data_IF_668504006509
#
_entry.id   IF_668504006509
#
_cell.length_a   1.000
_cell.length_b   1.000
_cell.length_c   1.000
_cell.angle_alpha   90.00
_cell.angle_beta   90.00
_cell.angle_gamma   90.00
#
_symmetry.space_group_name_H-M   'P 1'
#
loop_
_entity.id
_entity.type
_entity.pdbx_description
1 polymer ?
#
# COMPACT_ATOMS: atom_id res chain seq x y z
N UNK A 1 11.27 8.82 -13.85
CA UNK A 1 11.61 7.37 -14.30
C UNK A 1 10.73 6.66 -14.97
N UNK A 2 10.68 6.82 -15.80
CA UNK A 2 8.93 6.28 -16.48
C UNK A 2 9.03 4.78 -16.76
N UNK A 3 7.94 4.48 -17.31
CA UNK A 3 7.91 3.12 -17.88
C UNK A 3 8.81 2.91 -19.47
N UNK A 4 9.35 3.35 -19.97
CA UNK A 4 10.36 3.52 -21.26
C UNK A 4 11.45 2.62 -20.94
N UNK A 5 12.01 3.14 -19.37
CA UNK A 5 13.35 2.52 -19.09
C UNK A 5 12.88 0.74 -18.34
N UNK A 6 12.04 0.25 -18.63
CA UNK A 6 11.25 -0.92 -18.22
C UNK A 6 10.84 -1.89 -19.43
N UNK A 7 11.17 -1.25 -20.38
CA UNK A 7 11.08 -1.79 -21.97
C UNK A 7 12.02 -3.07 -21.97
N UNK A 8 13.55 -2.70 -21.79
CA UNK A 8 14.83 -3.46 -21.44
C UNK A 8 14.23 -4.98 -21.57
N UNK A 9 13.52 -4.76 -20.13
CA UNK A 9 13.42 -6.14 -19.34
C UNK A 9 12.26 -7.15 -19.51
N UNK A 10 11.52 -6.63 -21.00
CA UNK A 10 10.60 -7.41 -21.09
C UNK A 10 9.61 -7.63 -20.43
N UNK A 11 9.24 -9.29 -20.44
CA UNK A 11 8.07 -10.00 -20.13
C UNK A 11 8.69 -9.93 -18.54
N UNK A 12 9.84 -9.69 -17.83
CA UNK A 12 10.23 -9.76 -16.80
C UNK A 12 9.98 -8.38 -16.25
N UNK A 13 9.62 -7.33 -16.40
CA UNK A 13 9.46 -5.91 -16.22
C UNK A 13 8.46 -6.03 -15.02
N UNK A 14 7.42 -6.48 -15.25
CA UNK A 14 5.92 -6.53 -14.35
C UNK A 14 6.55 -7.13 -12.72
N UNK A 15 7.65 -8.10 -12.77
CA UNK A 15 8.39 -8.10 -11.51
C UNK A 15 8.93 -8.22 -11.20
N UNK A 16 9.42 -7.30 -11.24
CA UNK A 16 10.87 -6.06 -11.15
C UNK A 16 10.31 -4.72 -10.68
N UNK A 17 9.41 -4.18 -11.24
CA UNK A 17 9.11 -2.83 -11.03
C UNK A 17 7.15 -2.86 -11.97
N UNK A 18 5.98 -2.09 -10.80
CA UNK A 18 4.97 -1.89 -11.49
C UNK A 18 5.04 -0.98 -12.13
N UNK A 19 4.16 -0.78 -13.10
CA UNK A 19 3.64 0.06 -14.40
C UNK A 19 3.38 1.71 -13.60
N UNK A 20 3.80 2.24 -14.22
CA UNK A 20 3.49 3.82 -14.00
C UNK A 20 2.23 4.69 -13.69
N UNK A 21 1.56 4.02 -13.64
CA UNK A 21 -0.25 3.69 -13.63
C UNK A 21 -0.22 3.48 -12.21
N UNK A 22 0.43 2.12 -12.24
CA UNK A 22 -0.28 1.08 -10.95
C UNK A 22 0.92 1.94 -9.76
N UNK A 23 1.74 2.48 -9.77
CA UNK A 23 2.35 3.31 -9.14
C UNK A 23 1.72 4.61 -8.84
N UNK A 24 1.00 5.17 -9.24
CA UNK A 24 0.58 6.47 -9.56
C UNK A 24 -0.95 6.36 -8.71
N UNK A 25 -1.65 5.16 -8.82
CA UNK A 25 -2.55 4.97 -8.52
C UNK A 25 -2.78 4.39 -6.98
N UNK A 26 -1.96 3.66 -6.71
CA UNK A 26 -1.55 3.00 -5.59
C UNK A 26 -1.05 4.31 -4.62
N UNK A 27 -0.25 5.61 -5.19
CA UNK A 27 -0.08 6.73 -4.80
C UNK A 27 -0.71 7.52 -4.23
N UNK A 28 -2.07 7.85 -5.00
CA UNK A 28 -3.12 8.74 -5.11
C UNK A 28 -4.11 8.23 -4.49
N UNK A 29 -4.74 6.65 -4.22
CA UNK A 29 -5.56 6.49 -2.86
C UNK A 29 -6.08 6.80 -1.91
N UNK A 30 -6.92 7.28 -1.42
CA UNK A 30 -7.35 7.75 -0.23
C UNK A 30 -6.64 7.33 1.05
N UNK A 31 -6.11 7.82 1.87
CA UNK A 31 -5.45 7.30 2.98
C UNK A 31 -5.63 8.42 4.20
N UNK A 32 -6.08 7.84 5.07
CA UNK A 32 -6.46 8.95 6.41
C UNK A 32 -5.17 8.18 7.54
N UNK A 33 -4.26 9.35 7.72
CA UNK A 33 -3.00 8.88 8.71
C UNK A 33 -3.91 8.61 10.18
N UNK A 34 -4.57 9.43 10.40
CA UNK A 34 -5.45 8.92 11.51
C UNK A 34 -6.06 7.68 12.14
N UNK A 35 -6.65 7.18 11.05
CA UNK A 35 -7.81 6.18 10.93
C UNK A 35 -7.06 5.00 10.27
N UNK A 36 -6.59 4.77 9.51
CA UNK A 36 -5.63 3.50 9.12
C UNK A 36 -4.37 3.13 9.86
N UNK A 37 -4.56 1.63 10.42
CA UNK A 37 -3.48 1.94 11.53
C UNK A 37 -3.37 -0.23 11.21
N UNK A 38 -2.16 -0.76 11.79
CA UNK A 38 -1.69 -1.46 12.09
C UNK A 38 -2.03 -2.33 13.10
N UNK A 39 -2.68 -3.16 13.32
CA UNK A 39 -3.43 -4.28 14.91
C UNK A 39 -2.60 -5.52 14.95
N UNK A 40 -2.22 -5.70 16.62
CA UNK A 40 -2.03 -6.94 16.84
C UNK A 40 -2.99 -7.87 16.35
N UNK A 41 -3.14 -9.12 15.76
CA UNK A 41 -3.63 -10.06 15.39
C UNK A 41 -2.86 -12.04 15.70
N UNK A 42 -4.10 -12.71 16.37
CA UNK A 42 -3.33 -13.77 17.26
C UNK A 42 -2.79 -14.76 16.05
N UNK A 43 -2.95 -14.77 14.66
CA UNK A 43 -2.65 -15.78 13.99
C UNK A 43 -1.63 -15.20 12.82
N UNK A 44 -2.01 -14.46 12.31
CA UNK A 44 -1.14 -13.43 11.62
C UNK A 44 -0.33 -12.19 12.00
N UNK A 45 -0.08 -12.53 13.14
CA UNK A 45 0.60 -11.12 14.02
C UNK A 45 0.19 -9.71 14.12
N UNK A 46 -0.09 -9.59 12.70
CA UNK A 46 -0.33 -7.98 12.34
C UNK A 46 -1.03 -7.77 11.00
N UNK A 47 -2.38 -7.05 11.17
CA UNK A 47 -3.47 -6.97 10.16
C UNK A 47 -3.55 -5.40 9.77
N UNK A 48 -3.61 -4.89 8.56
CA UNK A 48 -4.26 -3.58 8.21
C UNK A 48 -5.91 -3.53 8.92
N UNK A 49 -5.56 -2.11 9.51
CA UNK A 49 -7.64 -2.15 10.26
C UNK A 49 -7.85 -0.69 10.13
N UNK A 50 -8.80 -0.15 10.70
CA UNK A 50 -9.23 1.01 10.54
C UNK A 50 -9.64 1.56 12.00
N UNK A 51 -9.51 2.32 12.66
CA UNK A 51 -10.10 2.46 13.94
C UNK A 51 -11.80 3.53 14.05
N UNK A 52 -12.86 2.74 14.73
CA UNK A 52 -14.03 3.39 14.01
C UNK A 52 -14.19 3.83 15.38
N UNK A 53 -14.08 3.43 16.73
CA UNK A 53 -14.50 4.75 17.37
C UNK A 53 -12.79 4.62 18.20
N UNK A 54 -13.04 5.64 19.56
CA UNK A 54 -11.66 6.31 20.14
C UNK A 54 -13.20 5.98 21.58
N UNK A 55 -13.28 4.90 22.55
CA UNK A 55 -13.83 5.63 23.76
C UNK A 55 -12.84 5.20 24.70
N UNK A 56 -12.61 5.74 25.81
CA UNK A 56 -11.61 6.05 26.89
C UNK A 56 -10.27 6.45 26.50
N UNK A 57 -10.22 7.23 26.25
CA UNK A 57 -8.73 8.21 26.81
C UNK A 57 -8.21 8.35 27.47
N UNK A 58 -7.38 7.56 28.45
CA UNK A 58 -6.41 8.57 29.35
C UNK A 58 -5.93 9.30 28.81
#
# INVERSE_FOLDING_TARGET
>A
MGDALMAEFGKAAPYLRKSDKERLEAQTRAFDIKTECFVVDEKVEYVKGQIQSKDGGM
#
